data_IF_309366894891
#
_entry.id   IF_309366894891
#
_cell.length_a   1.000
_cell.length_b   1.000
_cell.length_c   1.000
_cell.angle_alpha   90.00
_cell.angle_beta   90.00
_cell.angle_gamma   90.00
#
_symmetry.space_group_name_H-M   'P 1'
#
loop_
_entity.id
_entity.type
_entity.pdbx_description
1 polymer ?
#
# COMPACT_ATOMS: atom_id res chain seq x y z
N UNK A 1 10.77 5.65 14.96
CA UNK A 1 12.04 4.47 14.04
C UNK A 1 12.61 5.33 14.27
N UNK A 2 14.39 5.07 14.58
CA UNK A 2 15.14 5.52 14.35
C UNK A 2 16.55 4.96 13.53
N UNK A 3 17.51 5.07 12.51
CA UNK A 3 17.93 4.52 11.75
C UNK A 3 19.33 5.02 11.78
N UNK A 4 20.27 4.81 13.12
CA UNK A 4 21.53 4.80 12.61
C UNK A 4 22.39 4.09 12.01
N UNK A 5 22.30 2.20 11.10
CA UNK A 5 22.78 1.69 10.74
C UNK A 5 22.00 1.47 9.39
N UNK A 6 22.37 1.24 8.27
CA UNK A 6 22.42 -0.07 7.05
C UNK A 6 21.48 -1.45 7.55
N UNK A 7 22.39 -2.05 8.63
CA UNK A 7 21.89 -3.11 9.06
C UNK A 7 20.29 -2.73 9.58
N UNK A 8 19.97 -1.76 10.55
CA UNK A 8 19.03 -1.26 10.95
C UNK A 8 17.66 -0.95 9.99
N UNK A 9 17.60 -0.64 8.84
CA UNK A 9 16.93 -0.89 7.04
C UNK A 9 17.11 -1.84 6.70
N UNK A 10 17.69 -3.09 6.87
CA UNK A 10 17.38 -4.22 6.71
C UNK A 10 16.69 -4.95 7.73
N UNK A 11 16.95 -4.68 8.84
CA UNK A 11 16.02 -5.56 9.89
C UNK A 11 14.43 -4.86 9.59
N UNK A 12 14.20 -3.66 9.64
CA UNK A 12 13.15 -3.32 9.21
C UNK A 12 12.33 -4.12 7.81
N UNK A 13 12.79 -3.96 6.76
CA UNK A 13 12.66 -4.78 5.86
C UNK A 13 12.69 -6.00 6.07
N UNK A 14 13.55 -6.67 6.60
CA UNK A 14 13.11 -7.94 7.10
C UNK A 14 11.70 -8.89 7.95
N UNK A 15 11.28 -7.17 8.83
CA UNK A 15 10.26 -7.46 9.65
C UNK A 15 9.11 -6.45 9.07
N UNK A 16 8.95 -6.42 7.73
CA UNK A 16 8.06 -5.52 7.36
C UNK A 16 6.62 -6.58 7.20
N UNK A 17 5.59 -5.91 7.67
CA UNK A 17 4.35 -6.78 8.00
C UNK A 17 3.98 -7.02 6.36
N UNK A 18 2.70 -8.36 6.50
CA UNK A 18 2.49 -8.73 4.91
C UNK A 18 1.36 -8.13 5.01
N UNK A 19 0.42 -7.81 3.58
CA UNK A 19 -1.04 -7.31 4.11
C UNK A 19 -1.84 -8.29 4.79
N UNK A 20 -3.30 -8.12 5.70
CA UNK A 20 -4.21 -8.83 6.07
C UNK A 20 -4.68 -9.53 4.92
N UNK A 21 -4.69 -11.39 4.95
CA UNK A 21 -5.41 -12.02 4.49
C UNK A 21 -6.90 -12.01 4.90
N UNK A 22 -7.26 -11.77 6.51
CA UNK A 22 -8.76 -11.74 6.80
C UNK A 22 -9.15 -10.28 6.42
N UNK A 23 -8.42 -9.54 5.90
CA UNK A 23 -9.01 -7.64 5.55
C UNK A 23 -9.28 -8.07 4.52
N UNK A 24 -8.45 -8.85 3.21
CA UNK A 24 -8.27 -8.82 1.77
C UNK A 24 -9.82 -9.81 1.50
N UNK A 25 -10.26 -10.79 2.39
CA UNK A 25 -11.28 -11.27 1.98
C UNK A 25 -12.31 -10.90 2.74
N UNK A 26 -12.87 -10.20 3.44
CA UNK A 26 -14.00 -9.17 4.01
C UNK A 26 -14.08 -8.06 3.06
N UNK A 27 -12.69 -7.49 2.58
CA UNK A 27 -12.72 -6.33 1.46
C UNK A 27 -13.63 -6.72 0.06
N UNK A 28 -13.21 -8.44 -0.06
CA UNK A 28 -13.86 -9.02 -1.49
C UNK A 28 -15.25 -9.31 -1.57
N UNK A 29 -15.41 -9.35 -0.32
CA UNK A 29 -16.84 -10.29 -0.02
C UNK A 29 -17.55 -8.51 -0.29
N UNK A 30 -17.06 -7.79 0.54
CA UNK A 30 -18.21 -6.71 0.79
C UNK A 30 -17.94 -5.88 -0.72
N UNK A 31 -16.89 -5.38 -1.50
CA UNK A 31 -17.21 -5.16 -2.95
C UNK A 31 -17.83 -6.00 -3.81
N UNK A 32 -18.31 -7.43 -3.65
CA UNK A 32 -19.29 -8.21 -4.57
C UNK A 32 -20.36 -7.63 -4.15
N UNK A 33 -20.89 -7.36 -2.57
CA UNK A 33 -21.99 -7.04 -2.52
C UNK A 33 -22.46 -5.48 -2.66
N UNK A 34 -21.58 -4.71 -3.35
CA UNK A 34 -21.76 -3.35 -3.54
C UNK A 34 -23.26 -3.16 -4.79
N UNK A 35 -23.89 -2.49 -4.88
CA UNK A 35 -25.05 -1.68 -6.00
C UNK A 35 -23.96 -1.98 -7.55
N UNK A 36 -23.19 -2.01 -7.59
CA UNK A 36 -22.27 -2.19 -9.06
C UNK A 36 -22.21 -3.42 -9.16
N UNK A 37 -22.55 -3.70 -10.40
CA UNK A 37 -22.26 -5.09 -11.19
C UNK A 37 -20.52 -5.24 -10.63
N UNK A 38 -20.65 -6.78 -10.85
CA UNK A 38 -19.04 -7.27 -10.51
C UNK A 38 -18.33 -6.50 -11.62
N UNK A 39 -16.70 -6.46 -11.05
CA UNK A 39 -15.93 -5.73 -12.13
C UNK A 39 -16.32 -4.80 -12.62
N UNK A 40 -17.33 -3.63 -12.40
CA UNK A 40 -17.49 -2.83 -13.20
C UNK A 40 -17.13 -1.65 -12.76
N UNK A 41 -16.36 -1.49 -11.45
CA UNK A 41 -14.77 -0.22 -11.47
C UNK A 41 -13.54 -1.10 -12.02
N UNK A 42 -13.52 -2.14 -12.61
CA UNK A 42 -12.48 -2.83 -13.15
C UNK A 42 -11.23 -2.62 -12.12
N UNK A 43 -9.71 -1.85 -12.54
CA UNK A 43 -8.91 -1.31 -11.51
C UNK A 43 -9.20 -0.95 -10.26
N UNK A 44 -10.13 -0.31 -10.40
CA UNK A 44 -10.36 0.42 -9.03
C UNK A 44 -10.98 -0.62 -7.95
N UNK A 45 -11.36 -1.54 -8.25
CA UNK A 45 -11.68 -2.84 -7.49
C UNK A 45 -10.81 -3.40 -6.69
N UNK A 46 -10.07 -3.90 -7.80
CA UNK A 46 -8.37 -4.54 -7.27
C UNK A 46 -7.82 -3.13 -6.14
N UNK A 47 -7.42 -2.52 -6.34
CA UNK A 47 -6.88 -1.27 -5.48
C UNK A 47 -7.54 -0.86 -4.23
N UNK A 48 -8.98 -0.74 -4.53
CA UNK A 48 -9.89 -0.88 -2.78
C UNK A 48 -8.94 -2.28 -2.22
N UNK A 49 -9.77 -3.14 -2.61
CA UNK A 49 -9.22 -4.67 -2.12
C UNK A 49 -7.66 -4.60 -1.57
N UNK A 50 -6.96 -4.24 -2.32
CA UNK A 50 -5.66 -4.16 -2.18
C UNK A 50 -5.49 -3.09 -1.07
N UNK A 51 -5.78 -2.55 -0.80
CA UNK A 51 -5.73 -0.83 0.19
C UNK A 51 -6.16 -1.49 1.36
N UNK A 52 -7.34 -2.18 1.45
CA UNK A 52 -8.27 -2.82 2.50
C UNK A 52 -7.67 -3.80 3.48
N UNK A 53 -6.74 -4.73 2.62
CA UNK A 53 -5.73 -5.89 3.18
C UNK A 53 -4.48 -5.01 3.73
N UNK A 54 -4.03 -4.03 3.52
CA UNK A 54 -2.96 -3.16 3.55
C UNK A 54 -3.28 -2.47 5.09
N UNK A 55 -4.57 -1.87 5.35
CA UNK A 55 -5.38 -1.21 6.06
C UNK A 55 -6.09 -2.00 7.44
N UNK A 56 -6.01 -3.09 6.80
CA UNK A 56 -7.00 -3.88 7.68
C UNK A 56 -8.74 -4.14 8.34
N UNK A 57 -9.03 -3.43 6.54
CA UNK A 57 -10.60 -3.32 6.61
C UNK A 57 -10.84 -3.53 5.52
N UNK A 58 -12.28 -3.84 5.58
CA UNK A 58 -13.32 -3.84 4.82
C UNK A 58 -13.50 -2.09 3.77
N UNK A 59 -13.26 -1.20 4.77
CA UNK A 59 -13.64 -0.06 3.95
C UNK A 59 -12.31 1.29 3.98
N UNK A 60 -11.31 1.15 2.84
CA UNK A 60 -10.31 1.89 2.69
C UNK A 60 -10.66 2.58 3.10
N UNK A 61 -9.59 3.96 3.08
CA UNK A 61 -9.72 5.29 2.67
C UNK A 61 -8.08 5.96 2.49
N UNK A 62 -8.30 6.87 1.73
CA UNK A 62 -6.77 7.77 1.44
C UNK A 62 -7.09 9.00 1.15
N UNK A 63 -6.85 9.37 2.75
CA UNK A 63 -7.66 11.12 3.20
C UNK A 63 -6.26 12.00 2.96
N UNK A 64 -5.08 11.33 3.55
CA UNK A 64 -3.94 12.24 3.28
C UNK A 64 -2.72 12.02 2.50
N UNK A 65 -2.57 11.74 1.44
CA UNK A 65 -1.81 11.12 1.13
C UNK A 65 -0.83 11.68 0.97
N UNK A 66 0.57 11.25 0.83
CA UNK A 66 2.03 11.62 1.23
C UNK A 66 2.79 11.23 0.15
N UNK A 67 3.45 12.65 -0.82
CA UNK A 67 4.15 12.20 -1.68
C UNK A 67 5.44 12.60 -1.51
N UNK A 68 7.13 11.68 -1.48
CA UNK A 68 8.14 12.30 -0.93
C UNK A 68 8.52 12.30 -2.02
N UNK A 69 9.49 13.35 -2.13
CA UNK A 69 10.35 13.75 -3.55
C UNK A 69 11.76 13.60 -3.27
N UNK A 70 12.69 12.65 -3.85
CA UNK A 70 14.15 12.37 -3.75
C UNK A 70 14.31 13.09 -4.77
N UNK A 71 15.81 14.27 -4.68
CA UNK A 71 16.10 15.01 -5.58
C UNK A 71 17.90 14.86 -5.11
N UNK A 72 18.72 14.53 -6.19
CA UNK A 72 20.56 14.34 -5.93
C UNK A 72 20.93 14.24 -7.24
N UNK A 73 22.02 15.13 -7.15
CA UNK A 73 23.26 14.93 -8.10
C UNK A 73 23.78 13.65 -8.25
N UNK A 74 24.16 13.57 -10.02
CA UNK A 74 24.93 12.70 -10.36
C UNK A 74 26.11 12.84 -10.55
N UNK A 75 27.66 12.66 -9.97
CA UNK A 75 29.03 13.05 -10.24
C UNK A 75 29.43 12.36 -11.40
N UNK A 76 29.28 11.45 -12.05
CA UNK A 76 29.39 11.54 -12.95
C UNK A 76 28.68 12.02 -14.88
N UNK A 77 27.74 13.00 -13.94
CA UNK A 77 27.81 14.32 -14.86
C UNK A 77 28.07 15.37 -15.04
N UNK A 78 29.59 15.43 -13.82
CA UNK A 78 29.99 16.57 -14.08
C UNK A 78 30.70 17.14 -15.29
N UNK A 79 30.97 18.28 -16.12
CA UNK A 79 31.44 18.38 -17.12
C UNK A 79 32.96 18.26 -17.12
#
# INVERSE_FOLDING_TARGET
MRFESLNDIRDALRRAPSPDAAAFEVAEARNSQLTKPPGALGRLETLAIWMGAWQGTEKPHCRSPQVLIFAGNHGVTAP
#
